data_IF_961031610714
#
_entry.id   IF_961031610714
#
_cell.length_a   1.000
_cell.length_b   1.000
_cell.length_c   1.000
_cell.angle_alpha   90.00
_cell.angle_beta   90.00
_cell.angle_gamma   90.00
#
_symmetry.space_group_name_H-M   'P 1'
#
loop_
_entity.id
_entity.type
_entity.pdbx_description
1 polymer ?
#
# COMPACT_ATOMS: atom_id res chain seq x y z
N UNK A 1 13.55 -0.81 -21.32
CA UNK A 1 12.13 0.50 -20.58
C UNK A 1 13.16 1.01 -19.38
N UNK A 2 12.45 1.75 -18.85
CA UNK A 2 13.73 2.90 -17.79
C UNK A 2 12.51 2.46 -16.77
N UNK A 3 13.10 2.40 -15.26
CA UNK A 3 12.51 2.43 -14.29
C UNK A 3 11.99 3.34 -13.95
N UNK A 4 10.33 3.19 -13.63
CA UNK A 4 9.83 3.98 -13.29
C UNK A 4 9.03 3.41 -12.04
N UNK A 5 8.22 4.29 -11.34
CA UNK A 5 6.33 4.48 -9.91
C UNK A 5 5.78 5.18 -10.74
N UNK A 6 4.52 4.27 -10.82
CA UNK A 6 3.45 4.60 -11.47
C UNK A 6 2.09 4.70 -10.10
N UNK A 7 0.54 5.06 -10.15
CA UNK A 7 -0.14 5.15 -9.63
C UNK A 7 -1.39 4.25 -10.30
N UNK A 8 -1.74 3.41 -9.71
CA UNK A 8 -3.14 2.72 -9.79
C UNK A 8 -4.04 2.90 -9.14
N UNK A 9 -4.57 4.06 -9.35
CA UNK A 9 -5.39 4.52 -8.73
C UNK A 9 -7.23 3.77 -8.76
N UNK A 10 -7.40 3.20 -7.26
CA UNK A 10 -8.09 2.65 -7.39
C UNK A 10 -9.86 3.11 -6.62
N UNK A 11 -9.97 4.41 -6.22
CA UNK A 11 -10.87 4.97 -6.23
C UNK A 11 -10.70 6.28 -4.85
N UNK A 12 -11.62 7.00 -4.64
CA UNK A 12 -12.11 7.58 -3.24
C UNK A 12 -12.89 6.72 -2.61
N UNK A 13 -12.88 6.90 -1.02
CA UNK A 13 -13.73 6.17 -0.57
C UNK A 13 -14.60 7.26 0.96
N UNK A 14 -15.66 7.05 1.66
CA UNK A 14 -15.57 7.64 2.42
C UNK A 14 -15.84 6.42 3.66
N UNK A 15 -15.07 6.55 4.64
CA UNK A 15 -14.56 5.24 5.42
C UNK A 15 -15.33 5.68 6.93
N UNK A 16 -16.87 5.06 7.22
CA UNK A 16 -17.26 5.67 9.30
C UNK A 16 -16.53 4.56 9.83
N UNK A 17 -16.78 4.72 10.93
CA UNK A 17 -16.50 3.62 12.41
C UNK A 17 -17.18 2.47 11.91
N UNK A 18 -17.55 2.04 11.07
CA UNK A 18 -18.07 0.51 10.81
C UNK A 18 -17.09 -0.14 9.69
N UNK A 19 -15.95 0.72 9.22
CA UNK A 19 -14.88 0.85 8.28
C UNK A 19 -15.23 -0.02 7.25
N UNK A 20 -16.81 0.03 6.71
CA UNK A 20 -17.15 -0.01 5.12
C UNK A 20 -16.34 1.40 4.53
N UNK A 21 -16.32 0.90 3.31
CA UNK A 21 -15.73 2.41 2.46
C UNK A 21 -16.64 1.93 1.02
N UNK A 22 -17.47 2.98 1.16
CA UNK A 22 -18.29 3.46 0.43
C UNK A 22 -18.09 4.01 -0.56
N UNK A 23 -17.97 4.19 -1.94
CA UNK A 23 -17.06 4.76 -3.14
C UNK A 23 -17.81 6.31 -3.02
N UNK A 24 -17.02 7.15 -3.44
CA UNK A 24 -17.23 8.83 -3.28
C UNK A 24 -16.45 9.07 -4.56
N UNK A 25 -17.24 10.16 -5.45
CA UNK A 25 -16.22 11.33 -6.31
C UNK A 25 -15.26 11.63 -5.29
N UNK A 26 -13.77 11.73 -6.22
CA UNK A 26 -12.49 12.23 -5.69
C UNK A 26 -12.76 13.98 -5.11
N UNK A 27 -14.02 14.84 -5.66
CA UNK A 27 -13.96 15.94 -4.53
C UNK A 27 -15.22 16.23 -4.05
N UNK A 28 -15.58 14.53 -3.86
CA UNK A 28 -17.03 14.72 -2.40
C UNK A 28 -16.27 14.95 -1.10
N UNK A 29 -16.88 15.65 -0.22
CA UNK A 29 -16.90 15.46 1.04
C UNK A 29 -17.15 13.86 1.47
N UNK A 30 -16.34 13.08 2.75
CA UNK A 30 -16.59 11.98 3.11
C UNK A 30 -18.01 12.38 3.83
N UNK A 31 -18.61 11.33 4.21
CA UNK A 31 -20.08 11.24 5.58
C UNK A 31 -19.50 12.16 6.40
N UNK A 32 -20.61 12.29 7.36
CA UNK A 32 -20.23 13.31 8.55
C UNK A 32 -19.55 12.33 9.72
N UNK A 33 -17.93 12.46 9.95
CA UNK A 33 -17.28 12.14 10.93
C UNK A 33 -16.75 10.56 10.44
N UNK A 34 -17.07 10.43 8.91
CA UNK A 34 -15.87 9.54 8.01
C UNK A 34 -14.61 10.06 7.61
N UNK A 35 -13.52 9.29 7.43
CA UNK A 35 -12.47 9.31 6.94
C UNK A 35 -12.87 9.46 5.62
N UNK A 36 -11.88 10.45 4.74
CA UNK A 36 -11.77 10.12 3.20
C UNK A 36 -10.44 9.98 2.74
N UNK A 37 -10.39 8.38 2.27
CA UNK A 37 -9.28 7.58 1.94
C UNK A 37 -9.08 7.65 0.40
N UNK A 38 -8.14 7.74 -0.53
CA UNK A 38 -8.37 7.04 -1.57
C UNK A 38 -7.25 6.12 -1.33
N UNK A 39 -7.44 5.46 -2.18
CA UNK A 39 -6.38 3.79 -2.73
C UNK A 39 -5.66 4.10 -3.37
N UNK A 40 -4.20 4.24 -3.53
CA UNK A 40 -3.40 4.16 -4.47
C UNK A 40 -2.36 2.76 -4.30
N UNK A 41 -2.53 1.98 -5.20
CA UNK A 41 -1.98 0.48 -4.93
C UNK A 41 -0.44 1.30 -6.58
N UNK A 42 0.98 0.55 -6.27
CA UNK A 42 2.07 1.55 -6.82
C UNK A 42 2.62 0.21 -7.49
N UNK A 43 2.99 0.09 -8.85
CA UNK A 43 3.36 -0.22 -9.90
C UNK A 43 4.61 0.70 -9.66
N UNK A 44 6.03 -0.06 -9.72
CA UNK A 44 7.03 -0.03 -9.97
C UNK A 44 7.23 -1.34 -11.40
N UNK A 45 7.94 -0.24 -12.00
CA UNK A 45 8.10 -0.99 -13.42
C UNK A 45 10.06 -0.89 -13.28
N UNK A 46 10.12 -2.13 -13.73
CA UNK A 46 12.13 -2.16 -14.21
C UNK A 46 11.93 -2.87 -15.29
N UNK A 47 13.20 -2.83 -16.25
CA UNK A 47 13.02 -3.79 -16.89
C UNK A 47 13.01 -4.82 -17.17
N UNK A 48 13.53 -5.62 -15.52
CA UNK A 48 13.47 -7.22 -15.30
C UNK A 48 12.38 -7.42 -14.68
N UNK A 49 11.50 -6.75 -13.70
CA UNK A 49 10.30 -6.95 -12.59
C UNK A 49 9.45 -6.30 -12.67
N UNK A 50 7.85 -6.08 -12.59
CA UNK A 50 6.89 -5.75 -12.12
C UNK A 50 6.29 -5.46 -10.52
N UNK A 51 6.72 -4.78 -9.81
CA UNK A 51 6.62 -4.66 -8.40
C UNK A 51 5.57 -4.24 -8.41
N UNK A 52 4.60 -4.64 -7.00
CA UNK A 52 3.25 -4.29 -6.82
C UNK A 52 3.64 -3.55 -5.68
N UNK A 53 3.07 -2.35 -4.97
CA UNK A 53 3.31 -2.08 -3.60
C UNK A 53 1.87 -1.87 -3.07
N UNK A 54 1.46 -2.79 -2.43
CA UNK A 54 0.08 -3.24 -1.93
C UNK A 54 -0.66 -3.50 -3.41
N UNK A 55 -2.15 -3.79 -3.27
CA UNK A 55 -3.02 -4.29 -4.05
C UNK A 55 -4.34 -3.90 -3.92
N UNK A 56 -4.91 -2.94 -3.44
CA UNK A 56 -5.92 -2.64 -3.34
C UNK A 56 -7.20 -3.16 -2.23
N UNK A 57 -8.58 -2.88 -1.98
CA UNK A 57 -9.83 -3.22 -1.66
C UNK A 57 -10.09 -4.42 -2.08
N UNK A 58 -10.46 -4.83 -3.42
CA UNK A 58 -10.81 -5.59 -4.92
C UNK A 58 -12.03 -5.54 -3.76
N UNK A 59 -12.65 -6.68 -4.04
CA UNK A 59 -14.12 -7.07 -3.48
C UNK A 59 -14.94 -6.32 -1.93
N UNK A 60 -14.07 -5.84 -1.58
CA UNK A 60 -14.18 -5.36 -0.39
C UNK A 60 -14.52 -4.00 0.06
N UNK A 61 -14.55 -3.12 -1.21
CA UNK A 61 -15.36 -1.79 -0.91
C UNK A 61 -17.04 -1.93 -1.66
N UNK A 62 -17.41 -0.59 -1.89
CA UNK A 62 -18.87 -0.47 -2.57
C UNK A 62 -18.32 -0.10 -4.06
N UNK A 63 -18.90 -0.99 -4.91
CA UNK A 63 -18.41 -0.84 -6.64
C UNK A 63 -16.66 -1.30 -7.16
N UNK A 64 -16.20 -2.00 -5.99
CA UNK A 64 -15.15 -2.34 -6.42
C UNK A 64 -14.80 -4.07 -7.32
N UNK A 65 -13.82 -4.03 -7.36
CA UNK A 65 -13.20 -5.44 -8.38
C UNK A 65 -11.94 -5.69 -8.84
N UNK A 66 -11.70 -6.63 -9.02
CA UNK A 66 -10.34 -6.71 -10.49
C UNK A 66 -10.21 -5.68 -11.57
N UNK A 67 -11.28 -4.93 -12.19
CA UNK A 67 -11.56 -4.36 -13.46
C UNK A 67 -10.84 -3.19 -12.95
N UNK A 68 -11.08 -2.51 -12.13
CA UNK A 68 -10.14 -1.11 -11.86
C UNK A 68 -8.32 -1.19 -12.09
N UNK A 69 -7.89 -2.44 -11.37
CA UNK A 69 -6.69 -2.93 -11.36
C UNK A 69 -6.30 -3.04 -12.59
N UNK A 70 -6.80 -3.85 -13.67
CA UNK A 70 -6.93 -4.36 -14.82
C UNK A 70 -6.48 -3.55 -15.58
N UNK A 71 -7.66 -2.54 -15.77
CA UNK A 71 -7.70 -1.09 -16.39
C UNK A 71 -6.17 0.01 -16.07
N UNK A 72 -5.47 -0.30 -14.91
CA UNK A 72 -4.89 1.17 -14.53
C UNK A 72 -3.50 -0.03 -15.02
N UNK A 73 -3.88 -1.44 -15.41
CA UNK A 73 -1.99 -2.29 -15.65
C UNK A 73 -2.45 -2.00 -17.05
N UNK A 74 -3.36 -1.94 -17.55
CA UNK A 74 -3.19 -1.88 -19.31
C UNK A 74 -2.87 -0.70 -19.80
N UNK A 75 -3.29 0.59 -19.17
CA UNK A 75 -2.31 1.84 -19.40
C UNK A 75 -1.16 1.71 -19.20
N UNK A 76 -0.63 0.82 -18.92
CA UNK A 76 0.92 0.83 -19.03
C UNK A 76 1.49 -0.67 -19.87
N UNK A 77 0.86 -1.00 -20.92
CA UNK A 77 0.58 -2.05 -21.61
C UNK A 77 1.25 -3.52 -20.66
N UNK A 78 0.87 -3.33 -19.30
CA UNK A 78 0.68 -4.71 -18.82
C UNK A 78 -0.44 -5.13 -18.64
N UNK A 79 -0.78 -6.67 -17.96
CA UNK A 79 -2.09 -7.27 -17.31
C UNK A 79 -1.50 -8.17 -15.95
N UNK A 80 -2.43 -8.38 -15.49
CA UNK A 80 -2.31 -9.11 -14.39
C UNK A 80 -1.64 -10.30 -14.17
N UNK A 81 -1.24 -11.03 -15.36
CA UNK A 81 0.01 -12.04 -15.67
C UNK A 81 1.24 -11.35 -15.29
N UNK A 82 1.69 -10.29 -16.21
CA UNK A 82 3.29 -9.67 -16.22
C UNK A 82 3.44 -8.71 -14.71
N UNK A 83 2.84 -9.06 -13.77
CA UNK A 83 3.06 -8.30 -11.79
C UNK A 83 4.27 -9.92 -11.79
N UNK A 84 5.48 -9.77 -10.95
CA UNK A 84 6.11 -10.56 -10.61
C UNK A 84 6.29 -10.52 -9.41
N UNK A 85 6.14 -9.56 -8.70
CA UNK A 85 6.06 -9.77 -7.28
C UNK A 85 5.17 -8.52 -6.46
N UNK A 86 4.67 -8.80 -5.16
CA UNK A 86 3.99 -8.26 -4.70
C UNK A 86 4.18 -8.18 -3.32
N UNK A 87 4.89 -6.44 -2.62
CA UNK A 87 4.95 -6.41 -1.35
C UNK A 87 4.12 -5.80 -0.34
N UNK A 88 3.27 -6.31 0.26
CA UNK A 88 2.62 -5.64 1.37
C UNK A 88 3.11 -5.24 2.42
N UNK A 89 2.46 -3.90 2.78
CA UNK A 89 2.97 -3.26 3.70
C UNK A 89 2.43 -3.61 4.97
N UNK A 90 1.24 -3.96 4.93
CA UNK A 90 0.29 -4.71 6.52
C UNK A 90 -1.03 -5.30 5.53
N UNK A 91 -1.72 -6.20 6.56
CA UNK A 91 -2.87 -6.98 6.22
C UNK A 91 -4.13 -6.00 6.66
N UNK A 92 -4.25 -5.22 6.29
CA UNK A 92 -5.78 -4.33 6.25
C UNK A 92 -6.65 -4.87 4.90
N UNK A 93 -7.61 -5.10 4.64
CA UNK A 93 -8.29 -5.22 3.51
C UNK A 93 -8.52 -4.33 2.52
N UNK A 94 -7.95 -2.98 2.63
CA UNK A 94 -7.91 -1.80 1.48
C UNK A 94 -6.46 -2.17 1.16
N UNK A 95 -5.39 -2.93 1.68
CA UNK A 95 -4.16 -2.98 0.92
C UNK A 95 -3.80 -4.52 0.46
N UNK A 96 -4.66 -5.40 0.91
CA UNK A 96 -4.55 -6.64 0.55
C UNK A 96 -5.64 -7.47 -0.45
N UNK A 97 -6.99 -6.92 -0.19
CA UNK A 97 -7.92 -7.48 -0.97
C UNK A 97 -8.04 -7.46 -2.06
N UNK A 98 -7.70 -6.47 -3.00
CA UNK A 98 -7.18 -6.88 -4.21
C UNK A 98 -6.31 -8.48 -4.69
N UNK A 99 -5.71 -9.00 -3.80
CA UNK A 99 -4.91 -10.00 -4.33
C UNK A 99 -5.86 -11.62 -4.87
N UNK A 100 -6.97 -11.56 -4.24
CA UNK A 100 -7.97 -12.46 -5.24
C UNK A 100 -9.42 -11.73 -5.78
N UNK A 101 -10.12 -12.22 -6.17
CA UNK A 101 -11.55 -12.11 -6.70
C UNK A 101 -12.27 -13.19 -7.05
N UNK A 102 -13.31 -12.74 -6.84
CA UNK A 102 -14.43 -14.21 -7.31
C UNK A 102 -14.47 -13.82 -8.47
N UNK A 103 -15.00 -15.54 -9.42
CA UNK A 103 -15.25 -15.63 -10.74
C UNK A 103 -15.98 -16.64 -10.56
N UNK A 104 -17.71 -16.64 -11.02
CA UNK A 104 -18.33 -17.60 -11.05
C UNK A 104 -18.56 -17.89 -9.59
N UNK A 105 -18.58 -17.39 -8.56
CA UNK A 105 -19.18 -17.32 -7.17
C UNK A 105 -17.48 -17.99 -6.39
N UNK A 106 -16.49 -18.49 -6.95
CA UNK A 106 -15.51 -19.02 -6.28
C UNK A 106 -13.53 -17.70 -6.15
N UNK A 107 -12.97 -18.03 -5.18
CA UNK A 107 -12.06 -17.07 -5.36
C UNK A 107 -11.05 -17.58 -6.09
N UNK A 108 -10.76 -16.59 -7.12
CA UNK A 108 -9.34 -16.87 -7.34
C UNK A 108 -8.01 -15.70 -7.53
N UNK A 109 -6.76 -16.03 -7.88
CA UNK A 109 -5.81 -15.05 -7.64
C UNK A 109 -5.80 -14.19 -8.76
N UNK A 110 -5.96 -12.86 -8.76
CA UNK A 110 -6.04 -11.69 -9.43
C UNK A 110 -4.39 -11.88 -9.82
N UNK A 111 -3.54 -12.19 -9.48
CA UNK A 111 -1.84 -12.13 -10.10
C UNK A 111 -1.57 -13.48 -9.73
N UNK A 112 -1.60 -14.80 -10.75
CA UNK A 112 -1.35 -15.70 -10.17
C UNK A 112 -0.22 -16.18 -10.52
N UNK A 113 0.80 -15.46 -11.24
CA UNK A 113 1.88 -15.82 -11.47
C UNK A 113 3.02 -14.53 -10.63
N UNK A 114 2.42 -13.78 -9.61
CA UNK A 114 3.40 -13.07 -8.51
C UNK A 114 3.51 -13.53 -7.49
N UNK A 115 4.64 -13.40 -6.77
CA UNK A 115 5.27 -13.67 -5.60
C UNK A 115 4.58 -12.48 -4.58
N UNK A 116 4.45 -13.47 -3.24
CA UNK A 116 3.48 -12.45 -2.26
C UNK A 116 4.36 -11.95 -0.98
N UNK A 117 5.56 -11.06 -0.82
CA UNK A 117 5.88 -10.73 -0.05
C UNK A 117 5.29 -10.17 1.11
N UNK A 118 5.25 -11.02 2.23
CA UNK A 118 4.27 -10.61 3.41
C UNK A 118 4.67 -10.98 5.19
N UNK A 119 5.02 -10.29 5.83
CA UNK A 119 5.46 -10.35 7.16
C UNK A 119 5.01 -11.87 7.89
N UNK A 120 6.07 -12.43 7.68
CA UNK A 120 5.47 -13.94 8.94
C UNK A 120 5.14 -13.95 9.84
N UNK A 121 5.30 -12.62 10.87
CA UNK A 121 4.29 -12.37 11.96
C UNK A 121 3.31 -12.80 12.14
N UNK A 122 2.78 -11.70 10.91
CA UNK A 122 1.78 -11.01 10.72
C UNK A 122 0.70 -11.92 10.41
N UNK A 123 1.39 -12.62 9.20
CA UNK A 123 0.22 -13.90 8.22
C UNK A 123 -0.04 -14.53 9.27
N UNK A 124 1.24 -15.10 10.28
CA UNK A 124 0.50 -16.42 11.20
C UNK A 124 -0.51 -15.85 12.24
N UNK A 125 -0.26 -14.62 12.39
CA UNK A 125 -1.28 -13.60 13.56
C UNK A 125 -2.61 -13.43 12.82
N UNK A 126 -3.19 -13.61 11.82
CA UNK A 126 -3.84 -13.50 10.64
C UNK A 126 -4.61 -14.82 10.53
N UNK A 127 -3.91 -15.61 10.40
CA UNK A 127 -4.67 -17.16 10.42
C UNK A 127 -5.34 -17.43 11.75
N UNK A 128 -4.23 -17.23 12.84
CA UNK A 128 -4.83 -17.76 13.97
C UNK A 128 -5.39 -16.89 14.66
N UNK A 129 -6.45 -15.93 13.73
CA UNK A 129 -7.76 -14.67 14.43
C UNK A 129 -8.88 -14.74 13.78
N UNK A 130 -8.87 -15.90 13.36
CA UNK A 130 -10.05 -16.22 12.14
C UNK A 130 -11.53 -15.84 12.68
N UNK A 131 -11.74 -16.27 14.29
CA UNK A 131 -12.81 -15.76 15.05
C UNK A 131 -13.24 -14.58 15.30
N UNK A 132 -12.47 -13.76 14.70
CA UNK A 132 -12.61 -12.05 14.36
C UNK A 132 -12.83 -11.96 13.22
N UNK A 133 -13.29 -12.46 12.09
CA UNK A 133 -13.10 -12.02 11.06
C UNK A 133 -14.67 -12.75 10.80
N UNK A 134 -15.47 -11.98 10.04
CA UNK A 134 -16.79 -12.65 9.47
C UNK A 134 -16.28 -13.78 8.05
N UNK A 135 -17.10 -14.64 7.87
CA UNK A 135 -17.07 -15.82 6.99
C UNK A 135 -16.15 -15.55 5.63
N UNK A 136 -16.83 -14.37 5.09
CA UNK A 136 -15.77 -13.88 3.63
C UNK A 136 -14.74 -13.60 3.70
N UNK A 137 -14.11 -13.11 4.83
CA UNK A 137 -12.95 -12.75 5.27
C UNK A 137 -11.66 -13.66 5.49
N UNK A 138 -12.46 -14.89 6.64
CA UNK A 138 -12.21 -15.86 6.86
C UNK A 138 -11.75 -16.69 5.55
N UNK A 139 -12.53 -17.05 4.61
CA UNK A 139 -12.69 -18.05 3.43
C UNK A 139 -11.63 -16.77 2.50
N UNK A 140 -11.33 -15.64 2.21
CA UNK A 140 -10.68 -15.06 1.82
C UNK A 140 -8.92 -15.52 2.07
N UNK A 141 -8.94 -15.58 3.22
CA UNK A 141 -7.42 -15.34 3.71
C UNK A 141 -7.07 -16.73 3.29
N UNK A 142 -7.94 -17.61 4.04
CA UNK A 142 -7.95 -19.40 3.81
C UNK A 142 -7.48 -19.83 2.34
N UNK A 143 -8.43 -19.27 1.32
CA UNK A 143 -7.78 -19.68 -0.12
C UNK A 143 -6.63 -19.10 0.05
N UNK A 144 -5.77 -17.54 0.00
CA UNK A 144 -4.46 -17.08 0.20
C UNK A 144 -3.53 -17.91 0.33
N UNK A 145 -3.91 -18.53 1.62
CA UNK A 145 -2.96 -19.53 2.38
C UNK A 145 -2.64 -20.57 1.65
N UNK A 146 -3.90 -21.36 1.20
CA UNK A 146 -4.01 -22.58 0.56
C UNK A 146 -3.17 -22.73 -0.94
N UNK A 147 -3.13 -20.92 -1.67
CA UNK A 147 -3.29 -21.14 -3.12
C UNK A 147 -2.01 -19.79 -3.43
N UNK A 148 -1.99 -18.86 -3.04
CA UNK A 148 -0.83 -17.71 -3.55
C UNK A 148 0.57 -18.27 -3.39
N UNK A 149 1.42 -17.89 -4.06
CA UNK A 149 2.56 -18.14 -3.81
C UNK A 149 3.24 -17.11 -2.55
N UNK A 150 3.19 -17.39 -1.31
CA UNK A 150 3.67 -16.60 -0.25
C UNK A 150 4.57 -16.79 0.31
N UNK A 151 5.70 -15.64 0.22
CA UNK A 151 6.69 -15.48 0.58
C UNK A 151 6.98 -14.63 2.04
N UNK A 152 7.65 -15.22 3.11
CA UNK A 152 7.68 -15.30 4.41
C UNK A 152 8.72 -13.91 4.48
N UNK A 153 8.73 -12.69 5.14
CA UNK A 153 9.76 -11.87 5.37
C UNK A 153 9.96 -11.17 7.13
N UNK A 154 10.72 -11.26 7.62
CA UNK A 154 11.17 -11.27 9.12
C UNK A 154 11.29 -10.37 9.15
N UNK A 155 12.52 -9.34 10.53
CA UNK A 155 12.09 -7.98 10.60
C UNK A 155 12.86 -7.27 9.65
N UNK A 156 14.00 -7.35 8.65
CA UNK A 156 14.39 -6.70 7.78
C UNK A 156 14.60 -7.91 7.37
N UNK A 157 14.83 -7.66 5.38
CA UNK A 157 14.51 -8.98 4.58
C UNK A 157 15.34 -7.89 3.28
N UNK A 158 15.98 -8.29 2.15
CA UNK A 158 16.43 -7.84 1.23
C UNK A 158 16.11 -8.65 -0.01
N UNK A 159 15.05 -8.98 -0.46
CA UNK A 159 14.19 -10.31 -0.99
C UNK A 159 15.53 -9.81 -2.61
N UNK A 160 15.56 -8.59 -3.46
CA UNK A 160 16.68 -8.11 -4.48
C UNK A 160 17.27 -7.75 -4.11
N UNK A 161 18.49 -7.01 -4.85
CA UNK A 161 19.40 -5.97 -4.58
C UNK A 161 19.00 -4.57 -4.01
N UNK A 162 17.69 -4.30 -5.40
CA UNK A 162 16.74 -3.29 -5.52
C UNK A 162 15.68 -3.12 -4.49
N UNK A 163 15.11 -4.34 -3.73
CA UNK A 163 14.48 -4.09 -2.82
C UNK A 163 14.62 -4.84 -1.07
N UNK A 164 14.38 -3.84 -0.63
CA UNK A 164 14.22 -3.80 1.18
C UNK A 164 13.01 -3.96 1.57
N UNK A 165 12.95 -4.51 2.68
CA UNK A 165 11.64 -4.73 3.51
C UNK A 165 11.75 -4.55 4.67
N UNK A 166 11.56 -3.67 5.84
CA UNK A 166 11.74 -3.38 7.02
C UNK A 166 10.31 -3.09 7.46
N UNK A 167 10.36 -4.41 8.91
CA UNK A 167 8.97 -4.26 10.22
C UNK A 167 9.56 -2.56 10.82
N UNK A 168 8.78 -1.92 10.64
CA UNK A 168 8.36 -0.77 11.04
C UNK A 168 7.51 -1.10 12.50
N UNK A 169 6.30 -1.89 12.74
CA UNK A 169 5.83 -1.25 13.52
C UNK A 169 4.40 -0.37 13.72
N UNK A 170 3.79 0.16 14.67
CA UNK A 170 2.99 1.29 14.84
C UNK A 170 1.59 1.50 14.67
N UNK A 171 0.93 1.60 12.91
CA UNK A 171 -0.47 1.76 12.72
C UNK A 171 -0.93 0.00 12.65
N UNK A 172 0.05 -0.79 12.16
CA UNK A 172 -0.14 -2.39 12.64
C UNK A 172 0.71 -2.60 13.19
N UNK A 173 0.89 -4.18 14.31
CA UNK A 173 1.93 -4.74 14.60
C UNK A 173 2.90 -4.73 13.99
N UNK A 174 2.47 -5.25 12.70
CA UNK A 174 3.85 -6.34 11.65
C UNK A 174 3.75 -5.51 10.50
N UNK A 175 3.76 -4.11 10.88
CA UNK A 175 3.85 -3.24 9.98
C UNK A 175 5.22 -2.76 8.92
N UNK A 176 5.44 -2.59 7.91
CA UNK A 176 6.74 -2.66 6.95
C UNK A 176 6.91 -1.82 6.65
N UNK A 177 7.71 -1.24 6.22
CA UNK A 177 8.30 -0.27 5.04
C UNK A 177 8.98 -0.91 4.05
N UNK A 178 8.56 -0.51 3.10
CA UNK A 178 9.11 -1.06 1.58
C UNK A 178 10.01 0.08 1.04
N UNK A 179 10.76 -0.36 0.58
CA UNK A 179 12.21 0.57 -0.09
C UNK A 179 13.11 0.04 -0.67
N UNK A 180 11.92 0.45 -2.56
CA UNK A 180 13.19 0.41 -3.28
C UNK A 180 14.37 1.31 -3.90
N UNK A 181 15.34 0.67 -4.29
CA UNK A 181 16.37 2.02 -4.82
C UNK A 181 17.68 0.91 -5.71
N UNK A 182 17.26 1.51 -7.14
CA UNK A 182 18.18 0.73 -8.22
C UNK A 182 19.80 1.52 -8.37
N UNK A 183 19.40 2.40 -7.49
CA UNK A 183 20.66 3.25 -7.97
C UNK A 183 20.68 5.02 -8.60
N UNK A 184 19.74 5.12 -9.20
CA UNK A 184 18.91 5.87 -10.57
C UNK A 184 17.54 6.38 -9.31
N UNK A 185 16.62 5.31 -9.30
CA UNK A 185 15.59 5.95 -8.76
C UNK A 185 15.23 5.08 -7.12
N UNK A 186 14.40 5.89 -6.07
CA UNK A 186 14.39 5.78 -4.98
C UNK A 186 12.78 5.83 -4.23
N UNK A 187 12.65 4.89 -4.07
CA UNK A 187 10.74 5.09 -3.70
C UNK A 187 10.49 4.42 -2.35
N UNK A 188 10.63 5.13 -1.27
CA UNK A 188 9.28 4.66 -0.20
C UNK A 188 8.19 4.77 0.10
N UNK A 189 7.31 3.68 0.54
CA UNK A 189 5.89 3.36 0.89
C UNK A 189 5.74 2.91 2.08
N UNK A 190 5.80 3.56 3.34
CA UNK A 190 5.61 3.58 4.56
C UNK A 190 4.15 2.70 4.98
N UNK A 191 3.61 2.37 3.91
CA UNK A 191 2.26 2.23 4.28
C UNK A 191 1.51 3.17 5.10
N UNK A 192 0.08 2.76 5.99
CA UNK A 192 -0.10 4.03 6.66
C UNK A 192 0.32 4.74 8.07
N UNK A 193 1.75 4.59 8.12
CA UNK A 193 2.38 5.36 8.92
C UNK A 193 2.43 6.67 8.42
N UNK A 194 2.51 6.82 7.05
CA UNK A 194 2.82 7.74 6.16
C UNK A 194 1.78 7.46 4.93
N UNK A 195 0.02 7.28 5.16
CA UNK A 195 -0.32 7.29 4.59
C UNK A 195 -0.72 8.38 3.62
N UNK A 196 -0.62 9.45 4.15
CA UNK A 196 -0.91 10.87 3.32
C UNK A 196 0.09 11.88 3.26
N UNK A 197 0.50 12.50 2.33
CA UNK A 197 1.61 14.17 2.03
C UNK A 197 1.88 14.44 3.57
N UNK A 198 0.24 15.32 4.05
CA UNK A 198 0.26 15.69 5.44
C UNK A 198 0.86 14.98 6.48
N UNK A 199 1.20 13.80 6.68
CA UNK A 199 1.71 12.78 7.57
C UNK A 199 2.79 13.34 8.00
N UNK A 200 3.27 13.69 7.19
CA UNK A 200 5.13 13.70 7.15
C UNK A 200 5.53 14.82 8.17
N UNK A 201 4.80 16.17 8.11
CA UNK A 201 4.73 17.05 9.32
C UNK A 201 3.90 16.74 10.22
N UNK A 202 2.97 15.49 10.54
CA UNK A 202 1.97 15.26 11.53
C UNK A 202 2.74 15.31 13.20
N UNK A 203 2.44 15.97 14.48
CA UNK A 203 3.43 16.20 15.39
C UNK A 203 2.50 15.22 16.18
N UNK A 204 1.09 14.19 15.98
CA UNK A 204 0.42 13.22 16.87
C UNK A 204 0.35 12.40 16.55
N UNK A 205 0.15 11.27 17.82
CA UNK A 205 -0.47 10.17 17.51
C UNK A 205 -1.41 9.99 17.20
N UNK A 206 -1.68 9.10 16.28
CA UNK A 206 -3.43 8.87 15.96
C UNK A 206 -4.10 7.65 16.71
N UNK A 207 -4.92 7.66 17.17
CA UNK A 207 -5.73 6.79 18.15
C UNK A 207 -6.12 6.02 17.39
N UNK A 208 -6.33 5.81 16.54
CA UNK A 208 -6.69 4.27 15.26
C UNK A 208 -5.37 3.40 15.16
N UNK A 209 -4.18 4.16 15.15
CA UNK A 209 -3.04 3.18 15.17
C UNK A 209 -2.88 1.86 16.11
N UNK A 210 -1.92 0.87 15.99
CA UNK A 210 -1.81 -0.22 17.01
C UNK A 210 -1.25 0.44 18.14
N UNK A 211 -0.14 1.04 17.64
CA UNK A 211 0.48 1.67 18.76
C UNK A 211 0.84 2.97 18.49
N UNK A 212 0.21 4.00 18.81
CA UNK A 212 -0.05 5.51 18.26
C UNK A 212 1.96 6.34 18.40
N UNK A 213 2.11 5.96 19.82
CA UNK A 213 3.19 6.73 19.77
C UNK A 213 4.36 6.20 19.07
N UNK A 214 4.42 4.55 18.54
CA UNK A 214 5.53 4.07 17.99
C UNK A 214 4.97 4.51 16.65
N UNK A 215 4.05 4.69 16.67
CA UNK A 215 3.39 5.03 14.83
C UNK A 215 4.20 6.51 14.36
N UNK A 216 3.72 7.72 15.35
CA UNK A 216 4.40 8.89 15.25
C UNK A 216 5.89 8.87 15.26
N UNK A 217 6.60 7.76 15.92
CA UNK A 217 8.30 8.01 16.35
C UNK A 217 8.55 7.54 14.49
N UNK A 218 7.71 6.38 13.95
CA UNK A 218 8.55 5.95 13.30
C UNK A 218 8.51 6.99 11.92
N UNK A 219 6.98 7.94 11.99
CA UNK A 219 7.14 8.11 10.86
C UNK A 219 7.73 9.51 10.56
N UNK A 220 7.92 10.32 11.64
CA UNK A 220 9.42 11.34 12.07
C UNK A 220 10.58 10.57 11.95
N UNK A 221 10.96 9.64 11.60
CA UNK A 221 12.14 8.80 11.24
C UNK A 221 12.43 8.16 9.49
N UNK A 222 11.66 8.24 9.50
CA UNK A 222 10.94 7.51 8.07
C UNK A 222 11.24 9.01 7.25
N UNK A 223 10.23 10.17 7.53
CA UNK A 223 10.76 11.44 6.50
C UNK A 223 11.50 11.80 6.72
N UNK A 224 12.84 11.92 7.67
CA UNK A 224 14.05 11.93 8.16
C UNK A 224 14.99 11.51 7.24
N UNK A 225 14.71 9.97 7.00
CA UNK A 225 15.57 8.90 6.14
C UNK A 225 15.24 9.63 4.52
N UNK A 226 13.62 10.18 4.27
CA UNK A 226 13.38 10.18 2.99
C UNK A 226 13.42 11.36 2.67
N UNK A 227 14.03 11.97 3.30
CA UNK A 227 14.99 13.46 3.09
C UNK A 227 16.62 13.36 2.63
N UNK A 228 16.75 12.66 3.70
CA UNK A 228 18.28 12.70 3.78
C UNK A 228 18.89 11.87 2.77
N UNK A 229 18.20 10.77 1.93
CA UNK A 229 18.57 9.95 1.45
C UNK A 229 18.09 10.36 0.03
N UNK A 230 16.94 11.34 -0.52
CA UNK A 230 16.22 11.43 -1.17
C UNK A 230 15.14 10.75 -1.83
N UNK A 231 14.70 9.76 -1.28
CA UNK A 231 13.29 9.16 -1.69
C UNK A 231 12.80 9.89 -2.72
N UNK A 232 11.87 8.98 -3.26
CA UNK A 232 10.44 9.71 -3.66
C UNK A 232 9.32 9.02 -2.73
N UNK A 233 8.74 9.73 -1.88
CA UNK A 233 7.58 9.11 -1.04
C UNK A 233 6.56 8.61 -1.61
N UNK A 234 5.53 7.27 -1.68
CA UNK A 234 4.66 6.84 -2.10
C UNK A 234 3.73 6.98 -1.48
N UNK A 235 2.14 7.50 -0.95
CA UNK A 235 1.33 7.93 -0.15
C UNK A 235 -0.04 7.12 -0.54
N UNK A 236 0.06 5.90 0.24
CA UNK A 236 -1.08 5.14 -0.15
C UNK A 236 -2.25 5.81 -0.37
N UNK A 237 -2.81 7.04 0.63
CA UNK A 237 -4.54 7.26 1.23
C UNK A 237 -4.07 8.59 0.47
N UNK A 238 -3.39 9.46 -0.43
CA UNK A 238 -3.17 10.69 -0.56
C UNK A 238 -4.38 10.64 -1.61
N UNK A 239 -4.81 11.86 -1.62
CA UNK A 239 -6.46 12.00 -2.40
C UNK A 239 -5.52 12.43 -4.04
N UNK A 240 -4.49 13.29 -4.17
CA UNK A 240 -4.13 13.54 -5.12
C UNK A 240 -2.33 14.08 -5.04
N UNK A 241 -1.90 13.84 -6.29
CA UNK A 241 -0.50 13.45 -6.33
C UNK A 241 0.11 12.63 -4.80
N UNK A 242 0.38 11.43 -4.99
CA UNK A 242 0.00 10.90 -4.07
C UNK A 242 1.75 10.25 -4.05
N UNK A 243 2.76 10.56 -5.08
CA UNK A 243 4.17 10.71 -5.55
C UNK A 243 4.66 12.02 -4.72
N UNK A 244 5.51 12.52 -4.19
CA UNK A 244 6.40 13.20 -3.98
C UNK A 244 8.11 13.46 -3.01
N UNK A 245 8.44 14.55 -2.97
CA UNK A 245 9.75 14.36 -2.43
C UNK A 245 9.52 15.82 -1.18
N UNK A 246 10.45 14.99 0.13
CA UNK A 246 10.77 16.39 0.60
C UNK A 246 12.35 17.22 0.39
N UNK A 247 11.79 18.40 0.44
CA UNK A 247 12.64 19.61 -0.82
C UNK A 247 13.78 20.69 0.26
N UNK A 248 12.98 20.74 1.45
CA UNK A 248 13.56 21.13 2.75
C UNK A 248 12.82 21.07 3.73
N UNK A 249 13.83 21.43 5.08
CA UNK A 249 12.96 21.39 6.82
C UNK A 249 13.51 22.68 7.03
N UNK A 250 12.60 23.14 7.78
CA UNK A 250 12.34 23.91 8.91
C UNK A 250 11.75 23.57 10.17
N UNK A 251 12.40 24.15 11.56
CA UNK A 251 12.20 23.72 12.87
C UNK A 251 10.33 24.04 13.06
N UNK A 252 10.10 25.30 12.54
CA UNK A 252 8.52 25.18 13.07
C UNK A 252 7.53 25.21 11.72
N UNK A 253 7.59 24.74 10.62
CA UNK A 253 6.76 24.35 9.44
C UNK A 253 6.99 22.84 9.36
N UNK A 254 8.01 22.34 9.39
CA UNK A 254 8.31 21.20 8.87
C UNK A 254 9.16 21.03 8.09
N UNK A 255 8.75 19.73 7.01
CA UNK A 255 9.30 19.55 5.51
C UNK A 255 8.43 20.28 4.50
N UNK A 256 9.26 20.83 3.56
CA UNK A 256 8.68 21.13 2.26
C UNK A 256 8.35 20.27 1.67
N UNK A 257 7.79 20.15 0.67
CA UNK A 257 6.93 18.95 -0.36
C UNK A 257 7.76 19.38 -1.69
N UNK A 258 7.61 18.76 -2.13
CA UNK A 258 7.32 19.03 -3.93
C UNK A 258 6.84 17.70 -4.83
N UNK A 259 5.60 17.57 -5.83
CA UNK A 259 5.00 16.99 -6.45
C UNK A 259 5.93 16.09 -7.29
N UNK A 260 5.95 14.73 -7.54
CA UNK A 260 6.27 13.93 -8.88
C UNK A 260 5.74 12.98 -9.20
N UNK A 261 5.20 13.57 -10.70
CA UNK A 261 4.92 12.77 -11.45
C UNK A 261 4.59 11.67 -11.76
N UNK A 262 3.39 11.02 -11.61
CA UNK A 262 3.12 9.89 -11.55
C UNK A 262 3.28 9.17 -13.25
N UNK A 263 4.16 8.73 -13.57
CA UNK A 263 4.83 7.78 -14.76
C UNK A 263 2.82 7.24 -15.10
N UNK A 264 3.21 7.93 -16.88
CA UNK A 264 1.85 7.99 -17.61
C UNK A 264 2.47 7.61 -19.17
N UNK A 265 2.30 6.26 -19.78
CA UNK A 265 2.95 6.02 -20.72
C UNK A 265 2.30 6.92 -22.04
N UNK A 266 3.11 7.74 -23.20
CA UNK A 266 2.88 8.23 -24.17
C UNK A 266 1.93 7.86 -25.37
#
# INVERSE_FOLDING_TARGET
MKTYAATLYEGTFSVGLDKKFVRIGRDDPPAKGALKLSLNPFLIHTPERNYLFDCGIGEFGEDTGPETIRENLDDHGLTEFDITDIFLSHLHYDHIGGLAHRESGYWELTFPEAKIWVSKKGWKKVIGQEEYYDAEKTEFISFLDAKADLHFLDEEDQPYPDMTVRKIGGHTEFHQLLLFNDGEQKYLQAGDVIGTKGAVNRKYAAKYDFEPKISQQRREELAKLAFEEGYTILTYHEDRNPLFKLTGYDDKTGYSTENVDSYVPS
#
